data_IF_800801945084
#
_entry.id   IF_800801945084
#
_cell.length_a   1.000
_cell.length_b   1.000
_cell.length_c   1.000
_cell.angle_alpha   90.00
_cell.angle_beta   90.00
_cell.angle_gamma   90.00
#
_symmetry.space_group_name_H-M   'P 1'
#
loop_
_entity.id
_entity.type
_entity.pdbx_description
1 polymer ?
#
# COMPACT_ATOMS: atom_id res chain seq x y z
N UNK A 1 42.29 46.27 -19.88
CA UNK A 1 41.57 45.63 -18.45
C UNK A 1 40.74 44.47 -18.78
N UNK A 2 41.17 43.39 -18.13
CA UNK A 2 40.42 41.83 -18.61
C UNK A 2 39.80 42.25 -17.42
N UNK A 3 38.22 42.04 -17.73
CA UNK A 3 37.17 41.92 -16.89
C UNK A 3 37.01 40.25 -16.66
N UNK A 4 37.55 39.97 -15.75
CA UNK A 4 37.05 38.23 -15.03
C UNK A 4 35.58 38.60 -14.78
N UNK A 5 34.80 38.08 -15.83
CA UNK A 5 33.63 37.27 -15.59
C UNK A 5 33.46 36.32 -14.30
N UNK A 6 33.37 35.96 -13.29
CA UNK A 6 33.24 35.55 -12.60
C UNK A 6 31.54 34.44 -13.10
N UNK A 7 31.63 33.78 -13.33
CA UNK A 7 30.11 32.85 -13.98
C UNK A 7 30.15 32.56 -12.43
N UNK A 8 29.55 32.89 -11.68
CA UNK A 8 28.35 31.77 -10.40
C UNK A 8 27.58 30.90 -10.94
N UNK A 9 28.74 29.73 -11.18
CA UNK A 9 27.83 28.56 -11.47
C UNK A 9 26.78 28.64 -9.63
N UNK A 10 25.56 28.49 -9.54
CA UNK A 10 24.97 28.31 -8.89
C UNK A 10 24.78 26.63 -8.82
N UNK A 11 25.74 25.99 -8.15
CA UNK A 11 25.18 24.61 -8.28
C UNK A 11 24.06 24.53 -7.63
N UNK A 12 22.79 24.27 -8.04
CA UNK A 12 21.52 23.74 -7.61
C UNK A 12 22.39 22.84 -7.20
N UNK A 13 22.13 22.36 -6.17
CA UNK A 13 22.64 20.78 -5.61
C UNK A 13 20.79 20.49 -5.02
N UNK A 14 20.86 19.63 -7.03
CA UNK A 14 19.40 18.87 -6.64
C UNK A 14 19.72 17.79 -5.52
N UNK A 15 19.59 18.22 -4.05
CA UNK A 15 19.34 16.89 -2.87
C UNK A 15 17.56 15.96 -4.08
N UNK A 16 17.77 14.88 -4.28
CA UNK A 16 17.16 14.08 -3.84
C UNK A 16 16.18 14.05 -3.07
N UNK A 17 15.21 14.35 -2.26
CA UNK A 17 14.20 14.26 -1.60
C UNK A 17 14.30 12.49 -0.85
N UNK A 18 15.40 11.87 -0.63
CA UNK A 18 15.26 10.82 -0.35
C UNK A 18 14.02 10.34 0.57
N UNK A 19 13.03 10.04 0.13
CA UNK A 19 12.09 9.30 0.97
C UNK A 19 12.50 8.58 1.97
N UNK A 20 12.54 8.46 3.15
CA UNK A 20 13.40 7.61 4.29
C UNK A 20 13.03 5.72 3.90
N UNK A 21 13.55 5.64 3.68
CA UNK A 21 13.23 4.18 3.46
C UNK A 21 12.71 3.63 5.17
N UNK A 22 11.63 2.64 5.72
CA UNK A 22 11.43 2.42 6.59
C UNK A 22 11.02 0.66 6.35
N UNK A 23 11.74 -0.30 7.24
CA UNK A 23 11.14 -1.38 6.97
C UNK A 23 11.34 -2.25 8.31
N UNK A 24 9.97 -3.02 8.84
CA UNK A 24 9.61 -3.09 10.39
C UNK A 24 8.52 -4.33 10.16
N UNK A 25 8.73 -4.23 11.24
CA UNK A 25 8.23 -6.27 11.66
C UNK A 25 7.58 -5.93 12.77
N UNK A 26 5.83 -6.38 12.42
CA UNK A 26 5.22 -5.87 14.04
C UNK A 26 4.50 -7.18 14.23
N UNK A 27 4.07 -8.12 15.35
CA UNK A 27 3.85 -8.56 15.94
C UNK A 27 2.46 -8.92 16.66
N UNK A 28 1.54 -9.05 15.91
CA UNK A 28 0.16 -9.03 16.92
C UNK A 28 -0.02 -10.08 17.59
N UNK A 29 -0.23 -9.79 18.91
CA UNK A 29 -0.68 -11.19 19.37
C UNK A 29 -2.08 -10.86 20.17
N UNK A 30 -2.83 -12.30 19.87
CA UNK A 30 -4.06 -12.04 20.94
C UNK A 30 -4.90 -13.11 21.84
N UNK A 31 -5.16 -13.25 22.44
CA UNK A 31 -5.41 -13.96 23.77
C UNK A 31 -5.93 -15.08 22.98
N UNK A 32 -6.06 -15.44 22.04
CA UNK A 32 -7.21 -16.39 20.87
C UNK A 32 -5.68 -17.20 20.38
N UNK A 33 -4.86 -17.34 20.65
CA UNK A 33 -3.30 -17.86 20.34
C UNK A 33 -2.89 -18.20 19.06
N UNK A 34 -3.63 -17.18 17.86
CA UNK A 34 -3.09 -16.86 16.93
C UNK A 34 -2.07 -15.40 16.46
N UNK A 35 -0.83 -15.89 16.35
CA UNK A 35 -0.05 -14.25 16.37
C UNK A 35 -0.43 -13.90 14.84
N UNK A 36 -0.20 -12.47 14.04
CA UNK A 36 0.01 -12.30 13.40
C UNK A 36 0.89 -11.82 12.70
N UNK A 37 1.86 -11.85 12.12
CA UNK A 37 3.19 -11.29 11.74
C UNK A 37 2.99 -10.16 10.34
N UNK A 38 3.08 -9.14 10.48
CA UNK A 38 3.40 -8.37 9.27
C UNK A 38 4.43 -7.69 9.54
N UNK A 39 4.68 -7.44 7.92
CA UNK A 39 6.15 -6.75 7.52
C UNK A 39 5.50 -5.94 6.35
N UNK A 40 5.92 -5.16 7.02
CA UNK A 40 5.88 -3.50 6.50
C UNK A 40 7.21 -3.02 5.63
N UNK A 41 7.27 -2.75 4.47
CA UNK A 41 8.55 -2.04 4.10
C UNK A 41 8.59 -1.12 2.64
N UNK A 42 8.85 0.27 2.68
CA UNK A 42 8.79 1.13 2.09
C UNK A 42 10.37 1.81 1.63
N UNK A 43 10.51 1.53 0.29
CA UNK A 43 12.17 2.06 -0.05
C UNK A 43 12.32 2.83 -1.56
N UNK A 44 12.51 4.24 -1.60
CA UNK A 44 12.31 4.50 -2.74
C UNK A 44 10.93 5.01 -3.26
N UNK A 45 10.62 4.59 -4.62
CA UNK A 45 9.46 4.73 -4.95
C UNK A 45 8.41 3.88 -4.89
N UNK A 46 8.43 2.57 -4.01
CA UNK A 46 8.44 1.52 -4.12
C UNK A 46 7.79 0.84 -2.01
N UNK A 47 6.52 0.40 -1.98
CA UNK A 47 5.64 -0.19 -0.59
C UNK A 47 5.47 -2.05 -0.89
N UNK A 48 5.73 -2.67 0.00
CA UNK A 48 5.51 -3.35 0.27
C UNK A 48 4.99 -4.17 1.86
N UNK A 49 3.58 -4.43 1.76
CA UNK A 49 3.06 -5.27 2.89
C UNK A 49 3.37 -7.17 2.84
N UNK A 50 3.49 -7.66 3.87
CA UNK A 50 3.50 -9.15 3.98
C UNK A 50 2.86 -9.46 5.30
N UNK A 51 1.59 -9.95 5.28
CA UNK A 51 0.68 -10.18 6.99
C UNK A 51 0.91 -11.64 6.65
N UNK A 52 1.19 -12.50 7.71
CA UNK A 52 0.92 -13.69 7.86
C UNK A 52 0.39 -14.07 9.12
N UNK A 53 -0.41 -14.93 9.17
CA UNK A 53 -1.12 -15.65 10.29
C UNK A 53 -1.22 -17.67 9.86
N UNK A 54 -1.06 -18.01 10.91
CA UNK A 54 -0.24 -18.90 10.95
C UNK A 54 -1.52 -19.90 12.09
N UNK A 55 -2.30 -20.50 11.40
CA UNK A 55 -3.47 -21.06 12.23
C UNK A 55 -3.15 -22.89 12.48
N UNK A 56 -3.30 -23.62 13.15
CA UNK A 56 -2.64 -24.78 13.16
C UNK A 56 -3.58 -25.29 11.76
N UNK A 57 -3.00 -26.37 10.83
CA UNK A 57 -3.58 -27.10 9.60
C UNK A 57 -3.91 -25.73 8.30
N UNK A 58 -3.58 -24.29 8.55
CA UNK A 58 -3.98 -23.63 8.09
C UNK A 58 -3.00 -22.18 7.85
N UNK A 59 -3.14 -21.84 6.90
CA UNK A 59 -1.74 -20.67 6.46
C UNK A 59 -2.50 -19.65 5.56
N UNK A 60 -2.65 -18.09 6.12
CA UNK A 60 -3.14 -17.40 5.07
C UNK A 60 -1.83 -16.18 5.35
N UNK A 61 -2.24 -15.76 4.40
CA UNK A 61 -0.87 -14.47 3.92
C UNK A 61 -1.56 -13.92 2.84
N UNK A 62 -1.59 -12.30 3.45
CA UNK A 62 -1.98 -11.25 2.33
C UNK A 62 -0.51 -10.70 2.55
N UNK A 63 -0.73 -10.44 0.87
CA UNK A 63 0.19 -9.33 0.21
C UNK A 63 0.12 -8.22 -0.11
N UNK A 64 0.66 -6.95 -0.22
CA UNK A 64 0.52 -6.07 -0.79
C UNK A 64 1.45 -5.20 -1.75
N UNK A 65 0.99 -4.46 -2.60
CA UNK A 65 2.44 -4.06 -3.44
C UNK A 65 1.81 -2.91 -3.82
N UNK A 66 2.86 -1.85 -4.28
CA UNK A 66 2.49 -0.78 -5.04
C UNK A 66 3.70 0.72 -5.03
N UNK A 67 3.39 1.43 -5.37
CA UNK A 67 3.97 3.00 -5.09
C UNK A 67 3.99 3.40 -4.44
N UNK A 68 5.20 4.26 -3.95
CA UNK A 68 5.27 5.33 -2.70
C UNK A 68 4.99 6.66 -3.27
N UNK A 69 4.33 7.61 -3.29
CA UNK A 69 4.32 9.43 -3.66
C UNK A 69 4.66 9.65 -2.13
N UNK A 70 4.82 11.35 -2.41
CA UNK A 70 5.68 12.44 -1.38
C UNK A 70 4.21 11.89 -0.70
N UNK A 71 2.68 11.92 -0.49
CA UNK A 71 1.11 11.74 0.07
C UNK A 71 0.89 11.00 0.78
N UNK A 72 0.87 9.67 -0.50
CA UNK A 72 0.27 8.62 -0.91
C UNK A 72 0.74 7.09 -1.21
N UNK A 73 0.73 5.95 -0.43
CA UNK A 73 1.00 4.60 -0.85
C UNK A 73 -0.70 4.10 -1.98
N UNK A 74 -0.01 3.72 -3.29
CA UNK A 74 -0.49 3.55 -4.28
C UNK A 74 -0.97 2.29 -4.50
N UNK A 75 -2.08 1.29 -4.01
CA UNK A 75 -1.95 0.18 -3.84
C UNK A 75 -1.68 -0.76 -5.74
N UNK A 76 -1.09 -1.70 -6.27
CA UNK A 76 -1.20 -1.93 -7.17
C UNK A 76 -1.64 -3.37 -7.64
N UNK A 77 -1.33 -4.26 -6.64
CA UNK A 77 -1.69 -5.69 -6.21
C UNK A 77 -2.03 -6.00 -4.70
N UNK A 78 -2.79 -6.66 -4.82
CA UNK A 78 -2.94 -7.10 -3.51
C UNK A 78 -3.83 -8.74 -3.54
N UNK A 79 -3.19 -9.39 -2.69
CA UNK A 79 -3.56 -10.77 -3.05
C UNK A 79 -3.74 -11.26 -1.14
N UNK A 80 -5.24 -12.18 -1.38
CA UNK A 80 -5.30 -13.02 0.00
C UNK A 80 -4.98 -14.58 -0.89
N UNK A 81 -3.81 -14.97 -0.18
CA UNK A 81 -3.32 -16.69 -0.22
C UNK A 81 -3.78 -17.33 0.80
N UNK A 82 -3.81 -18.87 0.50
CA UNK A 82 -4.44 -19.41 1.65
C UNK A 82 -3.81 -20.87 1.24
N UNK A 83 -2.72 -21.58 2.04
CA UNK A 83 -2.49 -22.47 2.02
C UNK A 83 -1.74 -22.69 0.41
N UNK A 84 -1.19 -21.83 0.35
CA UNK A 84 -0.02 -21.51 -1.18
C UNK A 84 -1.04 -21.41 -2.27
N UNK A 85 -2.04 -21.20 -2.22
CA UNK A 85 -2.87 -21.03 -3.22
C UNK A 85 -3.77 -19.68 -3.28
N UNK A 86 -3.58 -18.34 -4.59
CA UNK A 86 -4.24 -17.43 -4.23
C UNK A 86 -5.89 -17.69 -4.07
N UNK A 87 -6.43 -17.04 -3.45
CA UNK A 87 -8.11 -17.11 -2.90
C UNK A 87 -8.96 -15.89 -3.66
N UNK A 88 -8.15 -14.70 -3.50
CA UNK A 88 -8.89 -13.34 -3.46
C UNK A 88 -7.71 -12.39 -4.39
N UNK A 89 -7.78 -11.72 -4.91
CA UNK A 89 -7.05 -10.64 -5.83
C UNK A 89 -7.65 -9.19 -6.04
N UNK A 90 -6.70 -8.56 -5.75
CA UNK A 90 -7.17 -6.85 -6.54
C UNK A 90 -5.91 -6.73 -7.19
N UNK A 91 -6.31 -5.87 -8.54
CA UNK A 91 -5.32 -5.57 -9.06
C UNK A 91 -5.74 -4.20 -9.74
N UNK A 92 -4.54 -3.27 -9.92
CA UNK A 92 -4.97 -1.94 -10.28
C UNK A 92 -3.65 -1.47 -11.78
N UNK A 93 -4.98 -0.92 -12.36
CA UNK A 93 -4.32 -0.82 -13.45
C UNK A 93 -4.80 1.14 -13.52
N UNK A 94 -3.84 1.77 -14.07
CA UNK A 94 -4.02 3.35 -14.18
C UNK A 94 -6.26 3.63 -14.36
N UNK A 95 -6.66 3.34 -14.69
CA UNK A 95 -8.00 3.20 -15.28
C UNK A 95 -8.62 2.09 -14.53
N UNK A 96 -8.31 1.27 -14.03
CA UNK A 96 -9.36 -0.01 -13.97
C UNK A 96 -8.89 -0.82 -13.00
N UNK A 97 -9.60 -1.28 -11.74
CA UNK A 97 -9.47 -2.37 -10.76
C UNK A 97 -10.39 -3.48 -11.07
N UNK A 98 -9.50 -4.76 -11.10
CA UNK A 98 -9.82 -5.73 -11.42
C UNK A 98 -9.76 -7.01 -10.00
N UNK A 99 -10.63 -7.76 -9.18
CA UNK A 99 -10.92 -8.02 -8.23
C UNK A 99 -12.07 -9.16 -8.24
N UNK A 100 -11.90 -9.89 -7.15
CA UNK A 100 -12.49 -10.89 -6.69
C UNK A 100 -12.11 -12.63 -6.50
N UNK A 101 -12.53 -13.46 -6.18
CA UNK A 101 -12.21 -14.37 -5.36
C UNK A 101 -11.26 -15.05 -7.09
N UNK A 102 -11.17 -16.07 -7.08
CA UNK A 102 -9.83 -16.19 -7.93
C UNK A 102 -10.66 -17.83 -8.38
N UNK A 103 -11.41 -18.34 -7.87
CA UNK A 103 -12.34 -19.60 -8.35
C UNK A 103 -13.46 -18.91 -9.08
N UNK A 104 -14.06 -17.75 -8.84
CA UNK A 104 -15.53 -17.04 -9.89
C UNK A 104 -14.88 -16.59 -10.65
N UNK A 105 -13.87 -15.93 -11.28
CA UNK A 105 -12.98 -15.25 -12.33
C UNK A 105 -13.31 -13.59 -11.49
N UNK A 106 -12.58 -12.86 -11.89
CA UNK A 106 -12.52 -11.55 -11.35
C UNK A 106 -13.19 -10.49 -12.21
N UNK A 107 -14.14 -9.49 -11.22
CA UNK A 107 -14.50 -8.37 -12.03
C UNK A 107 -13.65 -6.92 -12.40
N UNK A 108 -14.19 -6.96 -13.22
CA UNK A 108 -13.60 -5.02 -13.40
C UNK A 108 -14.52 -3.83 -13.37
N UNK A 109 -13.92 -3.02 -13.08
CA UNK A 109 -14.66 -1.49 -12.44
C UNK A 109 -13.63 -0.40 -12.89
N UNK A 110 -13.95 0.50 -13.49
CA UNK A 110 -13.52 1.83 -13.60
C UNK A 110 -12.42 2.15 -12.36
N UNK A 111 -11.40 2.57 -12.21
CA UNK A 111 -11.07 3.31 -11.12
C UNK A 111 -10.96 4.86 -10.79
N UNK A 112 -12.21 4.91 -10.19
CA UNK A 112 -12.40 6.21 -10.02
C UNK A 112 -12.15 6.83 -8.31
N UNK A 113 -11.48 6.26 -7.49
CA UNK A 113 -11.13 6.52 -6.22
C UNK A 113 -9.73 5.62 -6.05
N UNK A 114 -8.95 6.76 -4.81
CA UNK A 114 -7.96 5.82 -4.05
C UNK A 114 -8.23 4.84 -3.76
N UNK A 115 -7.52 3.50 -3.57
CA UNK A 115 -7.94 2.29 -2.98
C UNK A 115 -7.14 1.70 -2.47
N UNK A 116 -7.20 0.96 -1.27
CA UNK A 116 -6.28 0.71 -0.47
C UNK A 116 -7.17 -1.17 -0.07
N UNK A 117 -6.39 -1.93 0.23
CA UNK A 117 -6.14 -2.60 1.45
C UNK A 117 -6.29 -2.16 2.93
N UNK A 118 -6.32 -2.81 4.03
CA UNK A 118 -6.86 -2.55 5.71
C UNK A 118 -5.22 -2.50 5.72
N UNK A 119 -4.15 -3.08 5.48
CA UNK A 119 -2.85 -2.95 5.78
C UNK A 119 -2.12 -1.47 5.45
N UNK A 120 -2.80 -1.65 4.15
CA UNK A 120 -2.08 -0.03 3.17
C UNK A 120 -2.51 0.53 3.82
N UNK A 121 -3.74 0.88 4.10
CA UNK A 121 -4.68 1.78 4.89
C UNK A 121 -4.07 2.51 5.80
N UNK A 122 -3.79 1.08 6.85
CA UNK A 122 -3.45 1.20 8.03
C UNK A 122 -1.96 2.17 8.17
N UNK A 123 -1.11 1.54 7.47
CA UNK A 123 0.12 2.26 7.01
C UNK A 123 -0.10 3.65 6.80
N UNK A 124 -0.81 3.85 5.54
CA UNK A 124 -0.96 5.02 5.15
C UNK A 124 -1.19 6.24 6.30
N UNK A 125 -1.96 5.90 6.71
CA UNK A 125 -2.21 6.52 8.62
C UNK A 125 -1.05 6.91 8.97
N UNK A 126 -0.49 5.66 9.48
CA UNK A 126 0.89 6.05 9.88
C UNK A 126 2.24 6.35 9.66
N UNK A 127 2.45 6.51 8.41
CA UNK A 127 3.34 7.13 7.77
C UNK A 127 3.43 8.30 7.21
N UNK A 128 1.91 9.05 6.98
CA UNK A 128 1.61 10.20 6.19
C UNK A 128 0.67 10.93 7.04
N UNK A 129 -0.05 10.14 8.33
CA UNK A 129 -1.29 10.89 9.22
C UNK A 129 -2.27 11.64 8.63
N UNK A 130 -2.63 10.63 7.84
CA UNK A 130 -3.53 11.28 6.21
C UNK A 130 -4.00 10.28 5.57
N UNK A 131 -5.57 10.12 5.63
CA UNK A 131 -6.22 9.59 4.86
C UNK A 131 -7.03 10.78 3.49
N UNK A 132 -7.15 10.17 2.43
CA UNK A 132 -8.14 10.54 1.48
C UNK A 132 -9.40 10.66 2.16
N UNK A 133 -10.12 12.22 1.76
CA UNK A 133 -11.58 12.39 2.00
C UNK A 133 -12.57 11.16 1.64
N UNK A 134 -12.11 11.10 0.17
CA UNK A 134 -12.80 9.56 -0.26
C UNK A 134 -12.02 8.84 -0.66
N UNK A 135 -11.61 7.10 -0.54
CA UNK A 135 -11.43 6.54 -1.21
C UNK A 135 -12.42 5.24 -0.94
N UNK A 136 -11.51 3.98 -1.49
CA UNK A 136 -12.64 2.24 -1.35
C UNK A 136 -11.04 1.47 -0.44
N UNK A 137 -11.38 0.45 -0.27
CA UNK A 137 -11.17 -0.40 0.36
C UNK A 137 -11.23 -1.73 -0.17
N UNK A 138 -10.71 -2.42 -0.55
CA UNK A 138 -10.72 -4.12 -0.71
C UNK A 138 -10.36 -5.03 -0.12
N UNK A 139 -10.96 -6.23 -0.28
CA UNK A 139 -10.03 -7.35 0.58
C UNK A 139 -9.55 -8.30 -0.47
N UNK A 140 -9.66 -7.81 -1.74
CA UNK A 140 -9.37 -8.87 -2.71
C UNK A 140 -11.02 -9.46 -3.40
N UNK A 141 -11.73 -9.94 -2.52
CA UNK A 141 -13.32 -10.09 -2.66
C UNK A 141 -14.39 -9.10 -3.38
N UNK A 142 -14.18 -8.10 -2.77
CA UNK A 142 -15.03 -7.11 -3.28
C UNK A 142 -14.50 -5.53 -2.40
N UNK A 143 -15.10 -4.49 -3.08
CA UNK A 143 -14.83 -3.16 -2.77
C UNK A 143 -16.01 -2.40 -2.06
N UNK A 144 -15.60 -1.47 -1.35
CA UNK A 144 -16.14 -0.93 0.01
C UNK A 144 -16.03 0.49 -0.13
N UNK A 145 -16.89 1.83 -0.68
CA UNK A 145 -16.25 2.99 -0.45
C UNK A 145 -16.76 3.77 0.50
N UNK A 146 -15.26 4.17 0.72
CA UNK A 146 -15.65 5.07 2.38
C UNK A 146 -15.63 6.58 2.10
N UNK A 147 -16.58 7.35 2.61
CA UNK A 147 -16.48 9.14 2.82
C UNK A 147 -15.83 9.56 4.11
N UNK A 148 -14.93 10.24 4.53
CA UNK A 148 -14.78 10.86 5.76
C UNK A 148 -15.43 12.18 5.92
N UNK A 149 -16.80 12.19 6.81
CA UNK A 149 -17.03 13.18 7.31
C UNK A 149 -15.97 13.71 8.60
N UNK A 150 -15.96 15.56 8.17
CA UNK A 150 -15.29 16.07 9.04
C UNK A 150 -16.50 16.28 9.88
N UNK A 151 -16.40 16.03 11.65
CA UNK A 151 -17.32 16.05 12.16
C UNK A 151 -16.71 17.89 12.60
N UNK A 152 -18.16 19.17 12.56
CA UNK A 152 -17.83 20.43 12.78
C UNK A 152 -18.23 20.07 13.96
#
# INVERSE_FOLDING_TARGET
>A
MKLFKILFAALIAYVPTAWSAVDYNIKYSSNYLMPAYVHFKADGSQYSVNAKINIPLYNIVFTSRGSQTASQFKMVNYQDVRNGKPYAISKISPTTIEYGKVKNGLETEPLTLPTFDLFTMAFQLSYYDKLPTSFQITNGKKIQKVLLYQAR
#
